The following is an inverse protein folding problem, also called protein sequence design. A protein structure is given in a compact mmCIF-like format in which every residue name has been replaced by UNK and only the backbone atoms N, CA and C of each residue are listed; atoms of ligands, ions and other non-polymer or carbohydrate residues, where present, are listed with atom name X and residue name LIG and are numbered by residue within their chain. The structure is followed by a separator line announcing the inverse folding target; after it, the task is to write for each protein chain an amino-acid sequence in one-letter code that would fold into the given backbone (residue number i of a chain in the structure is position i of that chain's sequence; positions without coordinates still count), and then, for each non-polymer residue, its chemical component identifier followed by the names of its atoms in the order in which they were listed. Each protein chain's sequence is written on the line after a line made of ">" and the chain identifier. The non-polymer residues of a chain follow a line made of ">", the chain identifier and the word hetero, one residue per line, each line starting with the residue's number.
data_IF_595635801062
#
_entry.id   IF_595635801062
#
_cell.length_a   1.000
_cell.length_b   1.000
_cell.length_c   1.000
_cell.angle_alpha   90.00
_cell.angle_beta   90.00
_cell.angle_gamma   90.00
#
_symmetry.space_group_name_H-M   'P 1'
#
loop_
_entity.id
_entity.type
_entity.pdbx_description
1 polymer ?
#
# COMPACT_ATOMS: atom_id res chain seq x y z
N UNK A 1 8.36 -15.87 -26.59
CA UNK A 1 7.23 -15.33 -26.01
C UNK A 1 7.05 -15.86 -24.47
N UNK A 2 7.73 -15.58 -23.54
CA UNK A 2 8.24 -16.30 -22.06
C UNK A 2 7.34 -15.16 -21.46
N UNK A 3 6.16 -15.95 -20.94
CA UNK A 3 5.50 -15.18 -19.82
C UNK A 3 5.78 -14.86 -18.50
N UNK A 4 6.01 -13.73 -17.93
CA UNK A 4 6.62 -13.44 -17.18
C UNK A 4 5.55 -13.99 -16.03
N UNK A 5 6.16 -14.59 -14.59
CA UNK A 5 5.30 -15.40 -13.81
C UNK A 5 5.34 -14.40 -12.54
N UNK A 6 4.39 -13.49 -12.55
CA UNK A 6 4.33 -12.01 -11.42
C UNK A 6 3.84 -13.39 -10.26
N UNK A 7 5.27 -14.04 -9.78
CA UNK A 7 4.47 -14.61 -8.69
C UNK A 7 4.61 -13.10 -7.31
N UNK A 8 3.07 -13.16 -6.86
CA UNK A 8 2.42 -12.59 -5.54
C UNK A 8 2.47 -13.47 -4.81
N UNK A 9 3.68 -13.46 -3.78
CA UNK A 9 3.28 -14.03 -2.28
C UNK A 9 1.94 -13.22 -2.09
N UNK A 10 0.83 -13.69 -1.86
CA UNK A 10 -0.02 -13.49 -1.20
C UNK A 10 -0.49 -14.17 0.38
N UNK A 11 -0.11 -13.22 0.94
CA UNK A 11 -0.01 -14.08 2.64
C UNK A 11 -1.00 -14.15 3.38
N UNK A 12 -1.42 -15.70 2.47
CA UNK A 12 -2.78 -15.86 3.13
C UNK A 12 -2.94 -16.48 5.01
N UNK A 13 -2.87 -15.23 5.60
CA UNK A 13 -3.36 -15.88 7.07
C UNK A 13 -4.62 -15.93 7.35
N UNK A 14 -5.39 -17.59 7.24
CA UNK A 14 -6.25 -18.11 7.68
C UNK A 14 -6.55 -17.53 9.22
N UNK A 15 -7.36 -16.88 9.11
CA UNK A 15 -8.16 -16.57 10.20
C UNK A 15 -9.51 -17.43 10.75
N UNK A 16 -9.42 -18.06 11.58
CA UNK A 16 -10.60 -18.57 11.99
C UNK A 16 -11.26 -17.62 12.80
N UNK A 17 -12.91 -17.18 12.05
CA UNK A 17 -14.32 -16.04 12.44
C UNK A 17 -14.03 -16.27 14.03
N UNK A 18 -14.27 -15.85 14.68
CA UNK A 18 -14.65 -15.05 16.05
C UNK A 18 -15.37 -13.72 15.55
N UNK A 19 -16.77 -13.62 15.94
CA UNK A 19 -17.14 -12.57 15.27
C UNK A 19 -17.38 -11.70 16.24
N UNK A 20 -16.11 -11.05 17.28
CA UNK A 20 -16.22 -9.72 17.79
C UNK A 20 -16.05 -8.37 17.12
N UNK A 21 -17.17 -7.51 17.29
CA UNK A 21 -17.37 -6.48 16.54
C UNK A 21 -16.33 -5.66 17.35
N UNK A 22 -15.40 -5.58 17.00
CA UNK A 22 -14.55 -4.90 17.77
C UNK A 22 -14.44 -3.38 16.84
N UNK A 23 -14.69 -2.28 18.04
CA UNK A 23 -14.82 -1.15 17.69
C UNK A 23 -13.70 -0.48 17.86
N UNK A 24 -12.84 -1.13 15.82
CA UNK A 24 -11.16 -0.57 15.41
C UNK A 24 -10.61 1.14 16.21
N UNK A 25 -9.74 0.93 16.10
CA UNK A 25 -9.25 2.15 16.24
C UNK A 25 -9.72 3.76 15.91
N UNK A 26 -10.20 4.47 16.85
CA UNK A 26 -10.33 5.67 15.90
C UNK A 26 -9.21 6.53 15.34
N UNK A 27 -9.72 6.68 13.78
CA UNK A 27 -8.79 7.39 12.50
C UNK A 27 -8.68 8.71 13.02
N UNK A 28 -7.50 9.52 13.51
CA UNK A 28 -6.70 10.82 13.34
C UNK A 28 -7.85 11.57 11.90
N UNK A 29 -8.58 12.72 12.79
CA UNK A 29 -9.35 13.61 12.00
C UNK A 29 -8.28 14.69 11.16
N UNK A 30 -7.37 14.61 11.66
CA UNK A 30 -6.07 15.43 10.82
C UNK A 30 -5.37 14.85 9.83
N UNK A 31 -5.05 15.55 8.94
CA UNK A 31 -4.57 14.82 7.30
C UNK A 31 -3.30 14.67 7.55
N UNK A 32 -2.86 13.59 7.72
CA UNK A 32 -1.27 12.91 7.85
C UNK A 32 -0.76 12.43 5.77
N UNK A 33 0.19 13.00 5.83
CA UNK A 33 1.32 12.80 4.79
C UNK A 33 2.00 11.40 4.81
N UNK A 34 2.56 10.93 4.30
CA UNK A 34 3.31 9.85 4.66
C UNK A 34 4.02 9.34 3.23
N UNK A 35 5.36 9.44 2.64
CA UNK A 35 6.39 8.48 2.03
C UNK A 35 6.20 7.06 2.69
N UNK A 36 6.28 6.42 1.93
CA UNK A 36 6.42 4.84 2.07
C UNK A 36 7.63 4.77 0.86
N UNK A 37 8.64 4.17 0.99
CA UNK A 37 9.98 3.41 0.75
C UNK A 37 10.07 2.19 0.24
N UNK A 38 9.71 1.37 -0.77
CA UNK A 38 10.44 0.29 -0.31
C UNK A 38 11.21 -0.80 -0.95
N UNK A 39 12.08 -1.57 -0.82
CA UNK A 39 13.26 -2.63 -1.21
C UNK A 39 12.63 -3.46 -1.27
N UNK A 40 13.37 -4.36 -2.15
CA UNK A 40 13.48 -5.74 -2.43
C UNK A 40 14.34 -6.33 -2.78
N UNK A 41 15.31 -7.07 -2.34
CA UNK A 41 16.30 -8.28 -2.61
C UNK A 41 16.04 -9.48 -2.70
N UNK A 42 16.62 -10.14 -3.51
CA UNK A 42 16.86 -11.73 -3.51
C UNK A 42 17.81 -12.20 -4.33
N UNK A 43 18.41 -13.32 -3.71
CA UNK A 43 19.18 -13.99 -4.84
C UNK A 43 18.76 -15.29 -5.20
N UNK A 44 18.25 -15.37 -6.31
CA UNK A 44 18.19 -16.70 -6.90
C UNK A 44 19.32 -17.88 -6.80
N UNK A 45 18.52 -19.25 -7.02
CA UNK A 45 19.73 -20.28 -7.15
C UNK A 45 20.60 -20.29 -8.47
N UNK A 46 20.06 -19.56 -9.06
CA UNK A 46 20.74 -18.75 -10.60
C UNK A 46 21.99 -17.99 -10.02
N UNK A 47 21.92 -17.54 -9.08
CA UNK A 47 22.88 -16.49 -8.69
C UNK A 47 22.76 -15.17 -9.25
N UNK A 48 21.47 -14.79 -9.67
CA UNK A 48 21.25 -13.86 -10.41
C UNK A 48 20.34 -12.78 -8.89
N UNK A 49 20.88 -11.74 -8.98
CA UNK A 49 20.54 -10.69 -8.02
C UNK A 49 19.30 -9.97 -8.23
N UNK A 50 18.00 -9.80 -8.13
CA UNK A 50 16.74 -8.80 -8.11
C UNK A 50 16.94 -8.28 -7.05
N UNK A 51 16.80 -6.48 -7.70
CA UNK A 51 16.50 -5.36 -6.47
C UNK A 51 15.50 -4.90 -7.57
N UNK A 52 14.24 -4.51 -6.36
CA UNK A 52 13.33 -3.76 -6.76
C UNK A 52 12.73 -2.41 -5.71
N UNK A 53 12.98 -1.23 -6.47
CA UNK A 53 12.91 -0.58 -5.23
C UNK A 53 11.66 0.88 -5.66
N UNK A 54 10.84 1.59 -5.22
CA UNK A 54 9.65 2.14 -5.64
C UNK A 54 9.49 2.82 -4.36
N UNK A 55 8.59 3.98 -4.40
CA UNK A 55 8.10 4.82 -3.41
C UNK A 55 6.55 5.10 -3.50
N UNK A 56 5.99 5.67 -2.93
CA UNK A 56 4.47 5.65 -2.52
C UNK A 56 4.32 6.83 -1.58
N UNK A 57 3.51 7.73 -2.01
CA UNK A 57 2.43 8.80 -1.57
C UNK A 57 0.94 8.31 -0.17
N UNK A 58 1.53 8.27 1.32
CA UNK A 58 -0.20 7.96 1.61
C UNK A 58 -0.92 8.94 2.36
N UNK A 59 -1.76 9.30 2.28
CA UNK A 59 -2.44 10.22 2.49
C UNK A 59 -3.54 9.50 3.14
N UNK A 60 -3.86 10.36 4.77
CA UNK A 60 -5.07 9.50 5.53
C UNK A 60 -5.69 10.36 6.59
N UNK A 61 -6.76 10.70 6.40
CA UNK A 61 -7.80 11.26 7.43
C UNK A 61 -8.95 10.63 7.66
N UNK A 62 -9.14 10.25 8.71
CA UNK A 62 -11.04 10.07 9.04
C UNK A 62 -10.62 8.83 8.71
N UNK A 63 -11.78 8.22 8.46
CA UNK A 63 -12.34 7.04 7.19
C UNK A 63 -11.85 7.35 5.72
N UNK A 64 -10.62 8.05 5.09
CA UNK A 64 -10.01 7.96 4.31
C UNK A 64 -8.50 7.47 4.22
N UNK A 65 -8.16 6.83 3.10
CA UNK A 65 -7.10 6.78 2.96
C UNK A 65 -6.54 7.08 1.16
N UNK A 66 -5.55 7.77 0.67
CA UNK A 66 -5.74 7.91 -0.46
C UNK A 66 -3.83 7.28 -0.36
N UNK A 67 -3.71 6.06 -1.82
CA UNK A 67 -2.11 5.85 -1.93
C UNK A 67 -1.94 5.46 -3.45
N UNK A 68 -0.73 6.97 -3.64
CA UNK A 68 -0.30 7.27 -4.84
C UNK A 68 1.14 6.44 -5.49
N UNK A 69 1.73 5.90 -6.26
CA UNK A 69 3.14 5.73 -6.67
C UNK A 69 3.58 7.12 -6.55
N UNK A 70 4.95 6.96 -6.26
CA UNK A 70 5.68 8.26 -6.45
C UNK A 70 6.64 7.73 -8.09
N UNK A 71 5.66 8.05 -8.93
CA UNK A 71 6.78 8.16 -9.82
C UNK A 71 8.03 8.92 -10.12
N UNK A 72 8.80 8.74 -10.70
CA UNK A 72 10.20 9.76 -10.83
C UNK A 72 9.78 11.03 -12.17
N UNK A 73 10.39 11.84 -12.20
CA UNK A 73 10.13 12.74 -13.98
C UNK A 73 10.08 12.15 -14.98
N UNK A 74 11.20 11.47 -14.99
CA UNK A 74 11.66 11.05 -15.85
C UNK A 74 10.47 9.76 -16.84
N UNK A 75 9.91 9.21 -15.69
CA UNK A 75 8.92 8.27 -16.18
C UNK A 75 7.27 8.51 -16.26
N UNK A 76 7.11 10.50 -15.18
CA UNK A 76 5.77 10.81 -15.94
C UNK A 76 6.35 11.20 -17.09
N UNK A 77 6.64 11.48 -18.25
CA UNK A 77 7.00 11.68 -19.69
C UNK A 77 7.21 11.06 -20.82
N UNK A 78 6.98 9.34 -20.09
CA UNK A 78 6.77 8.49 -21.04
C UNK A 78 5.08 8.42 -21.63
N UNK A 79 4.26 8.67 -20.52
CA UNK A 79 2.78 9.03 -20.62
C UNK A 79 2.41 9.40 -21.49
N UNK A 80 2.99 10.79 -21.93
CA UNK A 80 2.67 11.42 -23.05
C UNK A 80 3.58 11.81 -24.40
N UNK A 81 4.74 10.46 -24.25
CA UNK A 81 5.06 10.25 -25.67
C UNK A 81 4.25 9.21 -26.35
N UNK A 82 3.53 8.41 -25.59
CA UNK A 82 2.86 7.00 -26.39
C UNK A 82 1.32 7.59 -26.20
N UNK A 83 0.54 9.03 -26.22
CA UNK A 83 -0.18 9.69 -26.65
C UNK A 83 -0.46 9.70 -28.86
N UNK A 84 1.06 9.46 -28.79
CA UNK A 84 0.66 9.38 -30.52
C UNK A 84 1.32 7.86 -31.11
N UNK A 85 1.23 6.88 -30.27
CA UNK A 85 1.31 5.70 -30.98
C UNK A 85 0.56 4.73 -31.02
N UNK A 86 -0.63 4.63 -32.10
CA UNK A 86 -1.13 3.75 -32.43
C UNK A 86 -2.95 3.39 -31.58
N UNK A 87 -4.04 3.67 -32.37
CA UNK A 87 -5.22 3.18 -31.63
C UNK A 87 -5.17 1.77 -31.23
N UNK A 88 -4.53 1.25 -30.45
CA UNK A 88 -5.07 -0.18 -29.78
C UNK A 88 -5.06 0.70 -27.96
N UNK A 89 -6.00 -0.14 -27.44
CA UNK A 89 -6.48 -0.64 -26.16
C UNK A 89 -5.87 0.15 -24.98
N UNK A 90 -5.92 1.71 -25.24
CA UNK A 90 -5.31 2.16 -23.74
C UNK A 90 -5.62 1.78 -21.98
N UNK A 91 -4.83 0.55 -22.17
CA UNK A 91 -4.96 0.03 -21.00
C UNK A 91 -4.54 1.57 -19.54
N UNK A 92 -5.54 2.16 -18.68
CA UNK A 92 -4.90 2.94 -18.04
C UNK A 92 -3.97 1.92 -17.16
N UNK A 93 -3.13 2.75 -16.87
CA UNK A 93 -1.48 2.20 -15.82
C UNK A 93 -2.08 2.04 -14.69
N UNK A 94 -2.34 0.80 -14.25
CA UNK A 94 -3.99 0.62 -12.59
C UNK A 94 -2.66 0.29 -11.84
N UNK A 95 -1.58 -0.33 -12.25
CA UNK A 95 -0.18 -0.23 -11.44
C UNK A 95 0.23 0.70 -10.69
N UNK A 96 -0.29 2.28 -11.22
CA UNK A 96 0.55 3.44 -10.65
C UNK A 96 -0.53 4.24 -10.70
N UNK A 97 -1.75 3.97 -11.21
CA UNK A 97 -2.99 5.19 -10.23
C UNK A 97 -3.37 4.77 -9.36
N UNK A 98 -3.22 6.20 -8.71
CA UNK A 98 -4.05 6.47 -7.26
C UNK A 98 -4.70 5.59 -6.94
N UNK A 99 -5.21 4.98 -5.65
CA UNK A 99 -6.32 4.37 -5.06
C UNK A 99 -6.84 4.94 -3.95
N UNK A 100 -7.73 5.27 -4.01
CA UNK A 100 -8.98 6.24 -2.62
C UNK A 100 -9.77 5.15 -2.13
N UNK A 101 -9.49 4.89 -0.74
CA UNK A 101 -10.43 3.88 0.34
C UNK A 101 -11.04 4.82 1.23
N UNK A 102 -12.02 4.47 0.83
CA UNK A 102 -13.03 5.47 2.18
C UNK A 102 -13.68 3.93 2.97
N UNK A 103 -13.46 4.18 4.53
CA UNK A 103 -14.55 3.32 5.46
C UNK A 103 -15.92 3.85 5.99
N UNK A 104 -16.98 2.90 5.68
CA UNK A 104 -18.13 3.60 6.03
C UNK A 104 -18.41 3.13 8.26
N UNK A 105 -19.20 3.96 8.24
CA UNK A 105 -19.64 3.48 9.83
C UNK A 105 -19.71 2.02 9.90
N UNK A 106 -20.21 1.28 9.31
CA UNK A 106 -20.40 -0.09 9.15
C UNK A 106 -19.27 -0.89 9.10
N UNK A 107 -17.98 -0.25 9.05
CA UNK A 107 -16.56 -0.70 8.08
C UNK A 107 -17.11 -1.69 6.75
N UNK A 108 -17.60 -1.21 6.29
CA UNK A 108 -17.81 -1.18 4.60
C UNK A 108 -16.56 0.02 3.76
N UNK A 109 -16.06 -0.82 2.80
CA UNK A 109 -14.69 -0.07 2.37
C UNK A 109 -15.34 -0.19 0.41
N UNK A 110 -15.64 1.28 0.48
CA UNK A 110 -15.28 1.64 -0.94
C UNK A 110 -13.93 1.90 -1.80
N UNK A 111 -13.61 1.59 -2.47
CA UNK A 111 -12.48 1.54 -3.08
C UNK A 111 -12.45 1.72 -4.63
N UNK A 112 -11.75 2.67 -4.62
CA UNK A 112 -11.52 3.45 -6.13
C UNK A 112 -9.93 3.45 -7.02
N UNK A 113 -9.71 3.35 -8.64
CA UNK A 113 -8.71 3.57 -8.78
C UNK A 113 -8.94 5.20 -9.40
N UNK A 114 -7.87 5.94 -9.46
CA UNK A 114 -8.53 7.30 -9.84
C UNK A 114 -7.49 7.64 -10.92
N UNK A 115 -8.42 7.97 -11.83
CA UNK A 115 -7.02 8.26 -13.65
C UNK A 115 -7.94 10.20 -13.53
N UNK A 116 -6.41 10.91 -13.40
CA UNK A 116 -6.65 12.19 -13.44
C UNK A 116 -6.27 12.37 -14.56
N UNK A 117 -6.00 11.85 -15.85
CA UNK A 117 -5.94 12.39 -17.32
C UNK A 117 -7.92 12.03 -17.53
N UNK A 118 -8.04 11.42 -17.32
CA UNK A 118 -9.82 10.96 -17.96
C UNK A 118 -10.74 11.44 -16.71
N UNK A 119 -10.11 11.82 -15.79
CA UNK A 119 -11.34 12.49 -14.89
C UNK A 119 -12.33 11.78 -14.14
N UNK A 120 -11.92 10.58 -13.91
CA UNK A 120 -12.96 9.28 -13.99
C UNK A 120 -12.15 8.79 -12.43
N UNK A 121 -13.26 8.46 -11.91
CA UNK A 121 -12.81 7.50 -10.58
C UNK A 121 -14.11 5.55 -11.15
N UNK A 122 -12.79 4.70 -10.79
CA UNK A 122 -13.17 3.33 -11.43
C UNK A 122 -13.68 2.91 -9.98
N UNK A 123 -14.82 2.35 -9.82
CA UNK A 123 -15.39 1.74 -8.53
C UNK A 123 -14.48 0.52 -8.96
N UNK A 124 -14.07 -0.65 -7.64
CA UNK A 124 -13.38 -1.82 -7.67
C UNK A 124 -14.24 -2.51 -6.51
N UNK A 125 -14.63 -3.58 -6.96
CA UNK A 125 -15.23 -4.45 -6.77
C UNK A 125 -14.14 -5.44 -6.06
N UNK A 126 -14.86 -5.83 -4.76
CA UNK A 126 -13.75 -6.65 -3.91
C UNK A 126 -12.69 -7.98 -4.47
N UNK A 127 -13.46 -8.98 -5.43
CA UNK A 127 -12.74 -9.85 -6.68
C UNK A 127 -11.40 -9.43 -7.10
N UNK A 128 -11.59 -7.87 -7.37
CA UNK A 128 -10.69 -7.10 -8.21
C UNK A 128 -9.26 -6.62 -7.37
N UNK A 129 -9.56 -6.62 -6.05
CA UNK A 129 -8.72 -5.99 -5.10
C UNK A 129 -7.21 -6.36 -5.05
N UNK A 130 -6.95 -7.14 -5.61
CA UNK A 130 -5.50 -7.62 -5.62
C UNK A 130 -4.89 -7.35 -7.21
N UNK A 131 -5.51 -6.94 -7.94
CA UNK A 131 -5.63 -6.98 -9.28
C UNK A 131 -4.53 -5.19 -9.04
N UNK A 132 -5.31 -4.75 -8.27
CA UNK A 132 -4.85 -3.18 -7.87
C UNK A 132 -3.68 -2.83 -6.70
N UNK A 133 -3.30 -4.31 -6.28
CA UNK A 133 -2.02 -4.09 -5.19
C UNK A 133 -2.94 -3.99 -3.99
N UNK A 134 -4.02 -4.31 -3.52
CA UNK A 134 -5.08 -3.45 -2.60
C UNK A 134 -5.21 -5.51 -1.77
N UNK A 135 -5.25 -5.40 -0.85
CA UNK A 135 -5.36 -6.95 0.40
C UNK A 135 -6.41 -7.05 0.75
N UNK A 136 -7.65 -5.73 0.60
CA UNK A 136 -8.81 -5.66 1.78
C UNK A 136 -8.61 -5.13 2.78
N UNK A 137 -7.68 -5.00 3.41
CA UNK A 137 -7.60 -4.40 4.51
C UNK A 137 -7.56 -3.26 5.17
N UNK A 138 -8.73 -2.75 5.55
CA UNK A 138 -8.66 -0.95 6.13
C UNK A 138 -7.42 -0.79 7.26
N UNK A 139 -6.77 -1.56 7.78
CA UNK A 139 -6.06 -1.25 9.18
C UNK A 139 -4.70 -1.79 8.11
N UNK A 140 -4.41 -2.47 7.74
CA UNK A 140 -2.88 -2.25 6.68
C UNK A 140 -3.33 -0.99 5.60
N UNK A 141 -4.25 -0.47 5.22
CA UNK A 141 -4.35 0.36 4.63
C UNK A 141 -3.96 1.91 5.55
N UNK A 142 -4.72 1.90 6.61
CA UNK A 142 -4.29 3.36 6.88
C UNK A 142 -3.34 3.16 7.82
N UNK A 143 -2.64 2.04 8.58
CA UNK A 143 -1.90 1.83 9.25
C UNK A 143 -0.22 1.80 9.12
N UNK A 144 -0.45 1.13 7.37
CA UNK A 144 0.68 0.81 6.69
C UNK A 144 1.28 -0.71 7.34
N UNK A 145 0.55 -1.41 8.44
CA UNK A 145 0.83 -2.35 8.89
C UNK A 145 -0.89 -2.56 10.07
N UNK A 146 -0.88 -3.21 10.28
CA UNK A 146 -2.22 -4.00 10.81
C UNK A 146 -1.54 -4.21 12.35
N UNK A 147 -1.97 -3.43 13.25
CA UNK A 147 -1.60 -2.94 14.20
C UNK A 147 -1.92 -4.44 15.08
N UNK A 148 -2.88 -5.17 15.07
CA UNK A 148 -2.96 -6.19 15.73
C UNK A 148 -2.08 -7.30 15.56
N UNK A 149 -1.28 -7.25 14.61
CA UNK A 149 0.20 -7.87 14.29
C UNK A 149 1.36 -7.80 15.12
N UNK A 150 1.09 -6.83 16.09
CA UNK A 150 2.27 -6.13 16.93
C UNK A 150 2.13 -7.58 18.50
N UNK A 151 0.86 -7.80 18.40
CA UNK A 151 0.27 -8.55 19.41
C UNK A 151 1.08 -9.74 19.14
N UNK A 152 1.45 -10.37 18.59
CA UNK A 152 2.13 -10.97 18.48
C UNK A 152 3.57 -11.08 18.52
N UNK A 153 4.28 -10.07 18.37
CA UNK A 153 5.78 -9.82 18.06
C UNK A 153 5.77 -9.91 19.59
N UNK A 154 7.66 -10.12 20.01
CA UNK A 154 8.07 -9.56 21.64
C UNK A 154 8.44 -8.28 21.01
N UNK A 155 8.27 -7.30 21.99
CA UNK A 155 8.64 -5.84 22.14
C UNK A 155 10.28 -5.56 22.54
N UNK A 156 11.27 -5.00 21.83
CA UNK A 156 12.37 -5.09 22.36
C UNK A 156 12.90 -3.79 23.16
N UNK A 157 12.79 -3.70 24.44
CA UNK A 157 13.58 -2.86 25.40
C UNK A 157 12.37 -1.84 25.25
N UNK A 158 12.38 -0.68 25.83
CA UNK A 158 11.03 0.41 26.21
C UNK A 158 11.03 1.18 24.98
N UNK A 159 10.08 1.93 24.93
CA UNK A 159 9.47 2.77 23.61
C UNK A 159 10.61 4.24 23.65
N UNK A 160 12.00 4.31 22.51
CA UNK A 160 12.90 5.66 22.42
C UNK A 160 11.78 6.34 21.51
N UNK A 161 12.03 7.99 21.72
CA UNK A 161 12.14 8.87 20.91
C UNK A 161 10.44 8.28 20.06
N UNK A 162 9.58 8.19 20.69
CA UNK A 162 7.92 7.71 20.33
C UNK A 162 8.31 6.18 19.41
N UNK A 163 8.93 5.56 19.76
CA UNK A 163 9.12 3.99 18.88
C UNK A 163 9.31 3.26 19.40
N UNK A 164 8.55 2.27 19.20
CA UNK A 164 8.66 1.04 20.18
C UNK A 164 9.36 -0.14 19.17
N UNK A 165 10.12 -0.55 19.19
CA UNK A 165 10.85 -2.20 18.50
C UNK A 165 10.01 -3.17 18.75
N UNK A 166 8.91 -3.81 17.64
CA UNK A 166 9.04 -5.13 18.28
C UNK A 166 9.44 -6.31 17.21
N UNK A 167 9.74 -7.25 17.28
CA UNK A 167 10.30 -8.68 16.67
C UNK A 167 9.88 -9.64 16.75
N UNK A 168 9.69 -10.75 15.63
CA UNK A 168 9.21 -11.94 15.64
C UNK A 168 10.11 -12.57 14.70
N UNK A 169 10.69 -14.05 14.75
CA UNK A 169 10.81 -14.72 13.61
C UNK A 169 10.22 -16.13 13.69
N UNK A 170 9.36 -16.56 12.25
CA UNK A 170 8.81 -17.78 12.16
C UNK A 170 9.86 -18.79 11.10
N UNK A 171 10.22 -19.48 11.85
CA UNK A 171 11.25 -20.39 11.02
C UNK A 171 12.36 -20.10 10.54
N UNK A 172 12.67 -19.54 8.83
CA UNK A 172 14.04 -18.97 8.63
C UNK A 172 13.75 -17.23 9.03
N UNK A 173 12.42 -16.60 9.03
CA UNK A 173 11.95 -15.50 8.88
C UNK A 173 11.79 -14.67 9.65
N UNK A 174 12.65 -13.21 10.00
CA UNK A 174 12.81 -12.49 10.91
C UNK A 174 11.77 -11.16 10.39
N UNK A 175 10.81 -10.98 11.21
CA UNK A 175 10.44 -9.38 11.23
C UNK A 175 10.92 -8.78 12.01
N UNK A 176 10.94 -6.94 11.54
CA UNK A 176 11.33 -6.24 12.88
C UNK A 176 10.33 -4.83 12.16
N UNK A 177 9.71 -4.51 13.22
CA UNK A 177 9.02 -3.35 12.89
C UNK A 177 9.28 -2.17 14.31
N UNK A 178 9.78 -1.25 13.54
CA UNK A 178 10.03 -0.05 14.53
C UNK A 178 8.67 0.84 14.81
N UNK A 179 7.68 0.75 15.27
CA UNK A 179 6.20 1.06 15.49
C UNK A 179 6.34 2.50 15.78
N UNK A 180 5.85 3.54 15.54
CA UNK A 180 5.57 4.92 15.73
C UNK A 180 4.30 4.95 16.87
N UNK A 181 4.21 5.37 17.99
CA UNK A 181 3.23 4.98 18.91
C UNK A 181 2.48 6.03 18.87
N UNK A 182 2.43 7.68 18.77
CA UNK A 182 1.77 8.15 18.48
C UNK A 182 1.34 8.26 16.51
N UNK A 183 2.09 8.55 15.83
CA UNK A 183 1.72 8.39 14.41
C UNK A 183 0.77 7.13 14.40
N UNK A 184 1.12 5.77 14.84
CA UNK A 184 0.14 4.38 14.41
C UNK A 184 0.43 4.31 13.04
N UNK A 185 1.86 3.99 12.71
CA UNK A 185 1.75 3.35 11.38
C UNK A 185 3.54 2.78 11.70
N UNK A 186 4.46 2.17 11.23
CA UNK A 186 5.75 1.60 11.30
C UNK A 186 6.41 2.82 10.69
N UNK A 187 7.76 3.27 11.62
CA UNK A 187 9.07 3.68 10.37
C UNK A 187 9.31 3.01 9.92
N UNK A 188 9.72 1.65 9.96
CA UNK A 188 10.08 0.24 9.51
C UNK A 188 9.79 -0.42 9.77
N UNK A 189 9.76 -1.34 8.46
CA UNK A 189 9.53 -2.99 8.39
C UNK A 189 10.64 -3.41 7.77
N UNK A 190 10.98 -4.42 8.49
CA UNK A 190 12.14 -5.51 7.48
C UNK A 190 11.79 -6.97 8.04
N UNK A 191 11.71 -7.72 6.77
CA UNK A 191 11.68 -8.71 6.91
C UNK A 191 13.18 -9.19 6.04
N UNK A 192 13.53 -10.85 6.76
CA UNK A 192 14.78 -11.12 6.03
C UNK A 192 15.30 -12.75 6.05
N UNK A 193 15.54 -13.01 5.26
CA UNK A 193 15.75 -15.14 5.95
C UNK A 193 16.70 -15.00 6.40
N UNK A 194 17.10 -16.32 7.45
CA UNK A 194 17.96 -16.70 7.80
C UNK A 194 19.18 -16.57 7.32
N UNK A 195 19.62 -16.96 5.65
CA UNK A 195 20.66 -16.54 4.83
C UNK A 195 20.67 -15.32 4.02
N UNK A 196 19.78 -14.14 4.57
CA UNK A 196 20.19 -12.86 3.75
C UNK A 196 20.04 -12.98 2.88
N UNK A 197 19.61 -14.27 1.57
CA UNK A 197 19.25 -13.83 0.18
C UNK A 197 18.26 -13.38 0.04
N UNK A 198 17.13 -12.99 0.99
CA UNK A 198 15.79 -12.50 0.68
C UNK A 198 15.71 -11.21 1.89
N UNK A 199 15.37 -9.81 1.46
CA UNK A 199 15.33 -8.95 2.29
C UNK A 199 14.01 -8.03 1.58
N UNK A 200 13.01 -7.72 2.45
CA UNK A 200 12.31 -7.01 1.83
C UNK A 200 11.97 -5.60 3.14
N UNK A 201 12.36 -4.80 2.84
CA UNK A 201 12.88 -3.30 3.49
C UNK A 201 11.40 -2.31 3.27
N UNK A 202 10.48 -2.16 4.32
CA UNK A 202 9.90 -0.72 3.91
C UNK A 202 10.51 0.80 5.16
N UNK A 203 10.13 1.74 4.45
CA UNK A 203 10.44 3.08 5.42
C UNK A 203 9.69 3.81 5.24
N UNK A 204 8.94 4.60 6.16
CA UNK A 204 8.24 4.67 6.02
C UNK A 204 8.16 6.83 7.11
N UNK A 205 8.09 7.47 6.10
CA UNK A 205 8.72 8.90 6.66
C UNK A 205 7.35 9.81 6.78
N UNK A 206 7.17 10.95 7.94
CA UNK A 206 6.05 12.04 7.54
C UNK A 206 6.66 13.27 7.02
N UNK A 207 5.63 13.65 6.03
CA UNK A 207 5.91 14.57 5.04
C UNK A 207 5.12 15.71 5.61
N UNK A 208 5.29 17.07 5.45
CA UNK A 208 4.56 18.53 5.74
C UNK A 208 3.15 17.90 4.99
N UNK A 209 2.07 18.11 5.39
CA UNK A 209 0.41 17.63 4.95
C UNK A 209 0.43 18.75 3.79
N UNK A 210 -0.65 18.39 3.14
CA UNK A 210 -0.54 19.63 1.93
C UNK A 210 -1.59 20.38 2.28
N UNK A 211 -1.64 21.61 1.45
CA UNK A 211 -2.99 22.54 2.19
C UNK A 211 -4.57 21.81 1.98
N UNK A 212 -4.64 20.89 0.93
CA UNK A 212 -6.15 20.22 0.73
C UNK A 212 -5.48 18.56 -0.01
N UNK A 213 -6.40 17.71 1.03
CA UNK A 213 -6.10 16.62 0.46
C UNK A 213 -6.55 16.36 -0.61
N UNK A 214 -5.87 14.87 -1.55
CA UNK A 214 -5.98 14.92 -2.88
C UNK A 214 -7.57 14.18 -3.30
N UNK A 215 -8.10 13.42 -2.41
CA UNK A 215 -9.25 13.52 -2.52
C UNK A 215 -10.32 14.82 -3.28
N UNK A 216 -10.14 15.48 -2.42
CA UNK A 216 -10.90 16.72 -2.25
C UNK A 216 -11.21 17.26 -4.17
N UNK A 217 -10.13 17.02 -4.74
CA UNK A 217 -10.12 17.40 -6.28
C UNK A 217 -10.61 15.84 -7.33
N UNK A 218 -10.81 14.38 -6.45
CA UNK A 218 -10.90 13.42 -7.51
C UNK A 218 -12.40 12.95 -7.06
N UNK A 219 -12.82 13.77 -6.11
CA UNK A 219 -14.58 13.73 -5.61
C UNK A 219 -15.22 14.07 -6.91
N UNK A 220 -14.73 15.61 -8.03
CA UNK A 220 -15.73 15.71 -8.80
C UNK A 220 -15.53 15.36 -10.14
N UNK A 221 -14.83 13.78 -10.14
CA UNK A 221 -14.67 13.35 -11.20
C UNK A 221 -15.77 12.14 -11.43
N UNK A 222 -16.06 11.65 -13.05
CA UNK A 222 -17.09 11.08 -13.40
C UNK A 222 -16.64 9.74 -12.19
N UNK A 223 -17.87 9.09 -12.00
CA UNK A 223 -17.95 7.11 -11.56
C UNK A 223 -17.62 6.43 -12.70
N UNK A 224 -17.34 5.99 -13.03
CA UNK A 224 -17.14 5.02 -14.07
C UNK A 224 -16.79 3.23 -13.35
N UNK A 225 -16.76 1.68 -13.78
CA UNK A 225 -16.74 0.52 -13.62
C UNK A 225 -14.95 0.42 -13.53
N UNK A 226 -14.59 -0.32 -12.91
CA UNK A 226 -12.93 -0.86 -13.05
C UNK A 226 -12.78 -1.68 -14.17
N UNK A 227 -14.29 -2.47 -14.47
CA UNK A 227 -14.49 -3.37 -15.11
C UNK A 227 -14.02 -2.47 -16.84
N UNK A 228 -14.37 -1.07 -16.99
CA UNK A 228 -14.23 -0.10 -18.08
C UNK A 228 -12.60 0.05 -18.90
N UNK A 229 -11.93 -0.29 -17.59
CA UNK A 229 -10.67 -0.29 -17.94
C UNK A 229 -9.77 -1.76 -18.90
N UNK A 230 -10.86 -2.78 -18.44
CA UNK A 230 -9.88 -3.94 -19.26
C UNK A 230 -10.54 -4.55 -20.62
N UNK A 231 -11.93 -4.00 -21.14
CA UNK A 231 -12.22 -3.61 -21.94
C UNK A 231 -11.44 -2.81 -23.54
#
# INVERSE_FOLDING_TARGET
>A
MTRSARILFSFAFAALAATAQAAGPASSNALTALRVEHQMSSLGTDGIQRDVRFAERVYRQGDRVWIARELPPASAHAEHDHANAHAGHKHADTDTAPRWIERDAKGALTVRVVSESQQKNYAVEPAEYSNIGFDGSWATAYHLLDPAALKGMRAEGPVRNGVQTYRSTQGERTVTVDWDVAGEYPRRVESRNATGTQRKLTRVTALPAPAAAPWERAQRYAAADYTDLMD
#
